data_IF_266325479507
#
_entry.id   IF_266325479507
#
_cell.length_a   1.000
_cell.length_b   1.000
_cell.length_c   1.000
_cell.angle_alpha   90.00
_cell.angle_beta   90.00
_cell.angle_gamma   90.00
#
_symmetry.space_group_name_H-M   'P 1'
#
loop_
_entity.id
_entity.type
_entity.pdbx_description
1 polymer ?
#
# COMPACT_ATOMS: atom_id res chain seq x y z
N UNK A 1 13.31 20.36 -8.65
CA UNK A 1 11.48 20.55 -8.68
C UNK A 1 11.69 20.09 -6.60
N UNK A 2 11.32 20.66 -6.21
CA UNK A 2 10.77 19.92 -4.88
C UNK A 2 9.91 18.66 -5.37
N UNK A 3 10.39 17.54 -4.42
CA UNK A 3 9.44 16.22 -4.85
C UNK A 3 7.94 16.58 -4.20
N UNK A 4 6.99 16.18 -5.14
CA UNK A 4 5.48 16.54 -4.61
C UNK A 4 5.15 15.67 -3.18
N UNK A 5 4.64 16.83 -2.07
CA UNK A 5 4.51 16.09 -1.07
C UNK A 5 3.71 14.53 -0.90
N UNK A 6 3.83 13.22 -1.57
CA UNK A 6 3.58 12.97 -1.62
C UNK A 6 2.01 11.90 -0.41
N UNK A 7 2.59 12.43 0.82
CA UNK A 7 1.21 12.35 1.70
C UNK A 7 0.14 13.47 1.76
N UNK A 8 1.00 14.78 0.96
CA UNK A 8 -0.50 15.30 0.79
C UNK A 8 -1.80 14.63 0.78
N UNK A 9 -2.37 13.70 0.36
CA UNK A 9 -3.79 13.60 0.16
C UNK A 9 -4.12 12.77 1.16
N UNK A 10 -3.11 11.64 1.52
CA UNK A 10 -3.39 11.22 3.07
C UNK A 10 -3.64 12.16 4.49
N UNK A 11 -2.85 13.53 4.39
CA UNK A 11 -2.99 13.95 5.38
C UNK A 11 -4.51 14.85 5.40
N UNK A 12 -4.81 15.60 4.47
CA UNK A 12 -6.04 16.11 3.90
C UNK A 12 -6.98 14.95 4.14
N UNK A 13 -6.87 13.68 3.93
CA UNK A 13 -7.92 12.61 4.31
C UNK A 13 -8.14 12.71 6.01
N UNK A 14 -7.89 12.67 6.10
CA UNK A 14 -7.43 12.23 8.05
C UNK A 14 -7.49 13.42 9.01
N UNK A 15 -7.89 13.02 10.33
CA UNK A 15 -8.21 13.93 11.54
C UNK A 15 -7.51 13.67 12.24
N UNK A 16 -6.27 13.64 12.63
CA UNK A 16 -4.92 12.79 13.98
C UNK A 16 -5.72 13.48 14.77
N UNK A 17 -6.36 14.23 15.28
CA UNK A 17 -7.10 15.07 16.46
C UNK A 17 -8.16 13.72 17.22
N UNK A 18 -8.52 12.42 16.18
CA UNK A 18 -9.63 11.74 16.84
C UNK A 18 -8.58 10.46 16.13
N UNK A 19 -8.25 9.95 14.83
CA UNK A 19 -7.76 8.52 14.59
C UNK A 19 -6.19 8.65 15.45
N UNK A 20 -5.97 7.68 15.88
CA UNK A 20 -4.26 7.21 15.97
C UNK A 20 -3.63 6.75 15.12
N UNK A 21 -4.02 7.20 13.66
CA UNK A 21 -3.04 6.56 12.84
C UNK A 21 -1.64 7.35 12.70
N UNK A 22 -0.83 7.58 12.31
CA UNK A 22 0.63 7.81 12.33
C UNK A 22 0.53 9.19 11.25
N UNK A 23 0.89 10.40 11.39
CA UNK A 23 0.65 11.22 10.57
C UNK A 23 1.84 11.52 9.39
N UNK A 24 3.14 11.17 9.83
CA UNK A 24 4.09 11.35 9.40
C UNK A 24 5.16 9.91 9.66
N UNK A 25 6.63 10.22 9.34
CA UNK A 25 7.81 9.63 9.65
C UNK A 25 7.32 7.89 8.86
N UNK A 26 8.71 7.24 9.76
CA UNK A 26 9.17 5.88 9.24
C UNK A 26 10.80 5.60 8.90
N UNK A 27 11.28 4.80 9.74
CA UNK A 27 13.00 5.07 9.05
C UNK A 27 13.21 4.22 8.27
N UNK A 28 13.67 4.52 6.57
CA UNK A 28 13.70 4.10 5.47
C UNK A 28 14.96 3.29 5.60
N UNK A 29 14.91 2.04 5.72
CA UNK A 29 16.34 0.97 6.20
C UNK A 29 17.07 1.10 4.01
N UNK A 30 17.88 1.64 4.54
CA UNK A 30 18.58 1.41 3.58
C UNK A 30 19.10 -0.30 2.64
N UNK A 31 18.62 -0.29 1.78
CA UNK A 31 18.78 -1.48 1.18
C UNK A 31 17.88 -2.54 0.98
N UNK A 32 16.83 -2.48 1.98
CA UNK A 32 15.50 -3.44 2.26
C UNK A 32 14.18 -2.29 1.76
N UNK A 33 13.63 -2.63 1.15
CA UNK A 33 12.19 -2.20 0.82
C UNK A 33 11.44 -3.10 1.25
N UNK A 34 10.23 -2.24 2.04
CA UNK A 34 9.48 -3.07 3.09
C UNK A 34 7.87 -3.78 2.35
N UNK A 35 7.45 -4.61 2.81
CA UNK A 35 5.88 -4.15 2.49
C UNK A 35 5.29 -4.59 3.82
N UNK A 36 3.79 -4.34 3.33
CA UNK A 36 2.21 -4.64 4.38
C UNK A 36 1.39 -5.32 3.68
N UNK A 37 0.93 -6.27 4.48
CA UNK A 37 -0.65 -6.14 4.18
C UNK A 37 -1.71 -5.89 5.40
N UNK A 38 -2.49 -5.04 5.08
CA UNK A 38 -3.34 -4.76 6.15
C UNK A 38 -4.78 -5.39 5.96
N UNK A 39 -5.43 -6.17 7.02
CA UNK A 39 -6.91 -6.73 6.84
C UNK A 39 -7.39 -5.45 7.36
N UNK A 40 -8.45 -5.35 6.46
CA UNK A 40 -8.88 -3.92 6.89
C UNK A 40 -10.46 -4.60 6.60
N UNK A 41 -11.13 -4.37 8.18
CA UNK A 41 -12.87 -4.38 8.46
C UNK A 41 -13.49 -3.04 8.04
N UNK A 42 -13.26 -2.23 7.01
CA UNK A 42 -14.03 -0.77 6.76
C UNK A 42 -15.45 -1.74 6.51
N UNK A 43 -16.34 -0.60 6.03
CA UNK A 43 -18.07 -0.69 5.15
C UNK A 43 -17.58 -2.43 4.38
N UNK A 44 -16.44 -2.58 3.63
CA UNK A 44 -16.62 -3.72 2.90
C UNK A 44 -15.12 -4.24 3.84
N UNK A 45 -14.86 -5.41 4.00
CA UNK A 45 -13.52 -6.25 4.03
C UNK A 45 -12.92 -6.40 2.73
N UNK A 46 -11.79 -5.72 3.06
CA UNK A 46 -10.68 -5.98 1.98
C UNK A 46 -9.16 -5.97 2.72
N UNK A 47 -8.00 -5.89 1.64
CA UNK A 47 -6.46 -6.36 1.99
C UNK A 47 -6.20 -4.67 1.48
N UNK A 48 -5.51 -3.97 2.40
CA UNK A 48 -4.49 -3.00 2.36
C UNK A 48 -3.25 -3.86 1.78
N UNK A 49 -2.82 -3.44 0.36
CA UNK A 49 -1.36 -4.07 -0.04
C UNK A 49 -0.50 -2.76 0.01
N UNK A 50 0.80 -2.75 0.04
CA UNK A 50 1.71 -1.67 0.35
C UNK A 50 3.25 -1.84 0.19
N UNK A 51 3.49 -0.89 -0.67
CA UNK A 51 5.08 -1.10 -0.81
C UNK A 51 5.99 -0.26 -0.57
N UNK A 52 7.05 0.11 -0.16
CA UNK A 52 7.76 1.34 0.04
C UNK A 52 8.17 1.56 -1.04
N UNK A 53 8.46 2.36 -1.51
CA UNK A 53 9.04 3.46 -2.88
C UNK A 53 8.98 4.87 -2.79
N UNK A 54 10.23 4.92 -2.93
CA UNK A 54 10.75 6.81 -3.03
C UNK A 54 10.37 7.32 -1.57
N UNK A 55 10.36 6.76 -0.42
CA UNK A 55 10.16 7.55 0.73
C UNK A 55 8.37 7.41 1.28
N UNK A 56 7.82 6.64 0.67
CA UNK A 56 6.41 6.42 0.86
C UNK A 56 6.33 5.12 0.44
N UNK A 57 4.41 4.94 1.08
CA UNK A 57 4.04 3.04 0.67
C UNK A 57 2.97 3.54 0.13
N UNK A 58 3.52 3.16 -1.66
CA UNK A 58 2.48 3.11 -2.33
C UNK A 58 1.48 1.91 -2.25
N UNK A 59 0.24 2.03 -2.40
CA UNK A 59 -1.07 1.54 -1.71
C UNK A 59 -1.93 1.04 -2.50
N UNK A 60 -2.19 -0.24 -2.52
CA UNK A 60 -3.72 -0.34 -3.50
C UNK A 60 -4.33 -1.26 -2.54
N UNK A 61 -6.24 -1.17 -2.14
CA UNK A 61 -7.03 -1.98 -2.12
C UNK A 61 -7.51 -3.23 -2.55
N UNK A 62 -7.40 -4.18 -2.05
CA UNK A 62 -7.45 -5.57 -2.96
C UNK A 62 -8.60 -6.39 -1.87
N UNK A 63 -9.96 -6.16 -2.68
CA UNK A 63 -11.16 -6.27 -1.83
C UNK A 63 -11.00 -7.79 -1.57
N UNK A 64 -10.75 -8.95 -2.23
CA UNK A 64 -10.86 -10.46 -1.97
C UNK A 64 -9.48 -10.61 -1.56
N UNK A 65 -8.03 -9.96 -1.59
CA UNK A 65 -6.86 -10.52 -1.20
C UNK A 65 -6.35 -11.33 -2.25
N UNK A 66 -4.51 -10.93 -2.01
CA UNK A 66 -3.81 -11.87 -2.51
C UNK A 66 -4.58 -13.36 -2.76
N UNK A 67 -3.58 -13.80 -3.80
CA UNK A 67 -3.73 -15.41 -4.26
C UNK A 67 -2.65 -15.97 -4.67
N UNK A 68 -2.52 -17.11 -4.28
CA UNK A 68 -1.73 -17.97 -4.82
C UNK A 68 -1.62 -18.66 -5.98
N UNK A 69 -2.95 -18.55 -6.82
CA UNK A 69 -3.26 -19.47 -8.15
C UNK A 69 -2.36 -18.57 -9.01
N UNK A 70 -1.74 -19.02 -9.56
CA UNK A 70 -1.13 -17.36 -10.65
C UNK A 70 -2.65 -17.51 -12.00
N UNK A 71 -3.82 -18.10 -12.38
CA UNK A 71 -4.86 -18.08 -13.16
C UNK A 71 -6.06 -17.19 -12.20
N UNK A 72 -5.40 -16.77 -10.84
CA UNK A 72 -6.80 -16.27 -10.06
C UNK A 72 -6.15 -14.29 -9.97
N UNK A 73 -6.64 -13.72 -11.20
CA UNK A 73 -6.27 -12.27 -11.22
C UNK A 73 -7.18 -12.04 -10.20
N UNK A 74 -6.39 -11.18 -8.94
CA UNK A 74 -6.91 -10.05 -8.06
C UNK A 74 -7.02 -8.70 -8.50
N UNK A 75 -8.08 -8.03 -8.04
CA UNK A 75 -8.26 -6.62 -8.45
C UNK A 75 -7.66 -5.95 -7.39
N UNK A 76 -6.57 -4.93 -7.44
CA UNK A 76 -5.90 -4.15 -6.52
C UNK A 76 -6.16 -2.44 -7.33
N UNK A 77 -6.93 -1.81 -6.33
CA UNK A 77 -7.49 -0.34 -6.75
C UNK A 77 -6.55 0.43 -6.24
N UNK A 78 -5.78 1.39 -6.80
CA UNK A 78 -4.84 2.31 -6.58
C UNK A 78 -5.44 3.33 -5.14
N UNK A 79 -4.70 3.74 -4.29
CA UNK A 79 -4.99 4.79 -3.19
C UNK A 79 -3.74 5.70 -2.64
N UNK A 80 -4.27 6.41 -2.19
CA UNK A 80 -3.25 7.15 -1.95
C UNK A 80 -1.79 6.57 -1.11
N UNK A 81 -0.72 7.27 -1.11
CA UNK A 81 0.58 6.86 -0.44
C UNK A 81 0.13 7.23 1.06
N UNK A 82 0.76 5.98 1.97
CA UNK A 82 0.91 6.14 3.46
C UNK A 82 2.53 6.68 3.56
N UNK A 83 2.45 7.36 4.68
CA UNK A 83 3.87 7.33 5.15
C UNK A 83 4.34 5.93 5.93
N UNK A 84 5.34 5.29 6.15
CA UNK A 84 6.74 4.50 6.35
C UNK A 84 6.16 4.05 7.23
N UNK A 85 5.61 4.96 8.39
CA UNK A 85 5.40 4.64 10.02
C UNK A 85 4.06 4.03 10.18
N UNK A 86 2.78 3.84 9.03
CA UNK A 86 1.60 3.42 8.86
C UNK A 86 2.02 1.24 8.89
N UNK A 87 3.05 1.03 8.66
CA UNK A 87 3.69 -0.33 8.18
C UNK A 87 3.54 -0.81 9.34
N UNK A 88 3.21 -0.29 10.86
CA UNK A 88 3.36 -0.75 12.20
C UNK A 88 1.93 -0.66 12.73
N UNK A 89 1.06 -0.37 12.10
CA UNK A 89 -0.63 0.27 12.65
C UNK A 89 -1.19 -0.44 12.47
N UNK A 90 -2.00 -0.93 13.19
CA UNK A 90 -3.16 -1.78 14.09
C UNK A 90 -3.66 -1.21 15.28
N UNK A 91 -5.52 -1.48 14.54
CA UNK A 91 -6.06 -0.61 15.87
C UNK A 91 -7.42 -0.44 14.98
N UNK A 92 -8.35 0.18 15.46
CA UNK A 92 -9.70 0.62 14.68
C UNK A 92 -9.71 1.91 14.41
N UNK A 93 -9.67 2.42 13.21
CA UNK A 93 -9.77 3.96 12.69
C UNK A 93 -11.10 3.97 12.93
N UNK A 94 -11.38 5.65 13.69
CA UNK A 94 -13.11 5.41 14.40
C UNK A 94 -13.96 5.70 13.27
N UNK A 95 -15.14 5.44 13.51
CA UNK A 95 -16.34 5.67 13.04
C UNK A 95 -16.25 7.26 12.76
N UNK A 96 -17.20 7.26 10.84
CA UNK A 96 -17.55 8.28 10.31
C UNK A 96 -15.95 9.13 10.26
N UNK A 97 -14.34 8.68 10.27
CA UNK A 97 -13.54 8.97 9.19
C UNK A 97 -13.25 8.02 8.15
N UNK A 98 -12.16 8.58 7.74
CA UNK A 98 -12.10 7.79 6.52
C UNK A 98 -11.13 6.39 6.50
N UNK A 99 -11.83 5.76 5.77
CA UNK A 99 -11.33 4.16 6.51
C UNK A 99 -11.68 3.65 7.90
N UNK A 100 -12.78 4.32 8.61
CA UNK A 100 -13.38 3.57 9.47
C UNK A 100 -13.24 2.39 9.69
N UNK A 101 -12.83 1.55 10.55
CA UNK A 101 -12.63 0.18 11.07
C UNK A 101 -11.65 -0.45 11.70
N UNK A 102 -11.86 -1.77 11.78
CA UNK A 102 -10.38 -2.50 12.47
C UNK A 102 -9.60 -2.65 11.25
N UNK A 103 -8.34 -2.81 12.04
CA UNK A 103 -7.11 -2.69 10.96
C UNK A 103 -6.05 -3.61 11.95
N UNK A 104 -5.66 -4.94 11.44
CA UNK A 104 -4.63 -5.64 11.17
C UNK A 104 -3.31 -5.67 10.58
N UNK A 105 -2.13 -6.01 10.76
CA UNK A 105 -1.18 -6.64 10.04
C UNK A 105 -1.52 -7.86 9.80
N UNK A 106 -1.99 -8.19 8.69
CA UNK A 106 -2.15 -9.42 7.83
C UNK A 106 -1.00 -10.28 7.75
N UNK A 107 -0.21 -9.70 7.03
CA UNK A 107 1.46 -10.15 6.59
C UNK A 107 1.99 -8.62 6.12
N UNK A 108 3.89 -9.22 6.54
CA UNK A 108 4.64 -7.81 6.45
C UNK A 108 5.90 -8.59 5.97
N UNK A 109 6.99 -8.02 5.61
CA UNK A 109 8.38 -8.39 5.24
C UNK A 109 9.04 -7.58 4.38
N UNK A 110 10.07 -7.85 3.49
CA UNK A 110 10.90 -7.26 2.28
C UNK A 110 10.18 -7.59 1.14
N UNK A 111 10.03 -6.75 0.34
CA UNK A 111 9.78 -6.73 -0.94
C UNK A 111 11.44 -6.57 -2.23
N UNK A 112 11.62 -7.25 -3.01
CA UNK A 112 12.49 -7.33 -4.08
C UNK A 112 12.09 -7.02 -5.45
N UNK A 113 12.40 -5.39 -6.19
CA UNK A 113 11.83 -5.45 -7.34
C UNK A 113 13.18 -5.79 -7.92
N UNK A 114 12.20 -6.86 -9.40
CA UNK A 114 12.87 -7.31 -10.33
C UNK A 114 13.11 -6.11 -11.83
N UNK A 115 14.30 -5.31 -11.61
CA UNK A 115 14.62 -4.46 -12.39
C UNK A 115 14.35 -3.28 -11.98
N UNK A 116 13.68 -1.75 -12.51
CA UNK A 116 13.87 -0.84 -12.05
C UNK A 116 12.52 -0.47 -11.37
N UNK A 117 12.30 -0.28 -9.92
CA UNK A 117 11.59 0.04 -9.63
C UNK A 117 10.39 1.02 -9.52
N UNK A 118 11.03 1.96 -9.94
CA UNK A 118 10.83 3.83 -9.57
C UNK A 118 10.16 3.33 -11.25
N UNK A 119 10.81 3.01 -12.62
CA UNK A 119 10.26 3.25 -13.90
C UNK A 119 9.07 2.08 -13.87
N UNK A 120 9.14 0.81 -13.43
CA UNK A 120 7.79 -0.15 -13.14
C UNK A 120 6.62 0.68 -12.48
N UNK A 121 6.72 1.18 -11.50
CA UNK A 121 5.82 1.78 -11.03
C UNK A 121 5.22 2.80 -12.07
N UNK A 122 6.17 3.67 -12.69
CA UNK A 122 5.66 4.80 -13.73
C UNK A 122 4.81 4.24 -15.10
N UNK A 123 5.52 2.76 -15.41
CA UNK A 123 5.17 2.16 -16.61
C UNK A 123 4.05 1.45 -16.06
N UNK A 124 3.47 1.72 -15.33
CA UNK A 124 2.29 0.50 -14.66
C UNK A 124 2.60 -0.89 -14.35
N UNK A 125 3.85 -1.12 -14.73
CA UNK A 125 4.37 -3.09 -14.40
C UNK A 125 5.44 -3.45 -13.37
N UNK A 126 4.81 -3.75 -12.31
CA UNK A 126 5.75 -3.79 -11.36
C UNK A 126 5.72 -5.04 -11.44
N UNK A 127 7.26 -6.05 -11.34
CA UNK A 127 7.27 -6.96 -10.93
C UNK A 127 8.71 -7.05 -10.03
N UNK A 128 8.49 -8.28 -9.45
CA UNK A 128 9.01 -8.39 -7.17
C UNK A 128 8.73 -9.55 -7.21
N UNK A 129 9.53 -9.67 -5.79
CA UNK A 129 9.68 -11.16 -4.57
C UNK A 129 9.27 -10.49 -4.03
N UNK A 130 8.30 -11.18 -3.24
CA UNK A 130 8.03 -11.21 -1.29
C UNK A 130 8.19 -12.02 -0.67
N UNK A 131 9.00 -11.27 0.28
CA UNK A 131 9.72 -12.19 1.77
C UNK A 131 9.05 -12.02 2.51
N UNK A 132 7.85 -12.19 3.21
CA UNK A 132 7.07 -12.48 4.13
C UNK A 132 6.95 -13.47 5.07
N UNK A 133 6.22 -13.59 5.99
CA UNK A 133 5.38 -14.67 6.86
C UNK A 133 4.56 -15.36 5.75
N UNK A 134 3.64 -14.84 4.99
CA UNK A 134 2.35 -15.48 4.57
C UNK A 134 2.79 -15.38 3.03
N UNK A 135 3.00 -14.27 2.86
CA UNK A 135 3.22 -14.03 0.94
C UNK A 135 4.90 -14.33 1.10
N UNK A 136 5.10 -14.83 -0.25
CA UNK A 136 6.18 -15.27 -0.71
C UNK A 136 6.43 -15.65 -2.20
N UNK A 137 7.79 -15.29 -2.93
CA UNK A 137 7.83 -15.64 -4.37
C UNK A 137 7.81 -14.25 -5.36
N UNK A 138 7.54 -14.95 -6.44
CA UNK A 138 7.24 -14.22 -7.39
C UNK A 138 6.31 -13.41 -7.98
N UNK A 139 5.80 -12.05 -7.83
CA UNK A 139 4.18 -11.39 -7.97
C UNK A 139 4.29 -10.29 -8.85
N UNK A 140 3.50 -9.59 -9.32
CA UNK A 140 3.32 -8.83 -10.19
C UNK A 140 1.89 -7.93 -10.22
N UNK A 141 2.40 -6.79 -10.66
CA UNK A 141 1.04 -5.20 -10.22
C UNK A 141 1.35 -5.02 -11.57
N UNK A 142 0.25 -5.32 -12.11
CA UNK A 142 0.10 -4.50 -13.51
C UNK A 142 -1.29 -3.48 -13.71
N UNK A 143 -0.64 -2.03 -13.84
CA UNK A 143 -2.51 -1.11 -14.20
C UNK A 143 -2.45 -1.64 -15.68
N UNK A 144 -3.80 -1.79 -15.46
CA UNK A 144 -4.91 -1.65 -16.81
C UNK A 144 -5.04 -0.40 -17.16
N UNK A 145 -4.91 -0.59 -18.98
CA UNK A 145 -4.80 0.36 -19.70
C UNK A 145 -6.03 0.82 -20.19
N UNK A 146 -7.08 1.35 -19.22
CA UNK A 146 -7.93 2.33 -20.41
C UNK A 146 -9.48 2.69 -19.43
N UNK A 147 -9.46 3.50 -18.78
CA UNK A 147 -11.22 3.80 -17.76
C UNK A 147 -10.93 4.03 -16.51
N UNK A 148 -10.08 4.56 -15.96
CA UNK A 148 -10.32 5.05 -15.01
C UNK A 148 -9.45 6.10 -15.36
N UNK A 149 -9.83 7.50 -14.36
CA UNK A 149 -8.95 8.97 -14.64
C UNK A 149 -7.85 8.63 -14.45
N UNK A 150 -6.79 9.57 -14.96
CA UNK A 150 -5.56 9.38 -14.40
C UNK A 150 -5.54 10.68 -13.52
N UNK A 151 -5.42 9.65 -11.84
CA UNK A 151 -5.13 10.68 -10.95
C UNK A 151 -3.54 10.24 -10.95
N UNK A 152 -3.13 11.57 -11.80
CA UNK A 152 -1.84 11.88 -12.11
C UNK A 152 -0.61 11.71 -10.93
N UNK A 153 -0.22 11.95 -10.48
CA UNK A 153 1.25 11.78 -9.50
C UNK A 153 0.40 13.30 -8.35
#
# INVERSE_FOLDING_TARGET
MAKEDALKTYRAKRNFSITSEPAEGGEMVQGALQFVVQKHWASRLHYDFRLELDGSMKSWAVPKGPSYDPADKRMAVHVEDHPVSYNKFEGTIPQKQYGAGKVIIWDKGLWLPIGDAAQGYLDGKLKFELRGHKLKGHWTLVAMEGKGEKQEP
#
